data_IF_190035288197
#
_entry.id   IF_190035288197
#
_cell.length_a   1.000
_cell.length_b   1.000
_cell.length_c   1.000
_cell.angle_alpha   90.00
_cell.angle_beta   90.00
_cell.angle_gamma   90.00
#
_symmetry.space_group_name_H-M   'P 1'
#
loop_
_entity.id
_entity.type
_entity.pdbx_description
1 polymer ?
#
# COMPACT_ATOMS: atom_id res chain seq x y z
N UNK A 1 -3.10 3.57 -5.34
CA UNK A 1 -2.21 3.84 -5.02
C UNK A 1 -1.13 3.39 -5.07
N UNK A 2 -0.66 2.30 -4.33
CA UNK A 2 0.65 1.42 -4.82
C UNK A 2 0.85 -0.16 -5.48
N UNK A 3 -0.43 -0.42 -5.12
CA UNK A 3 -0.49 -2.02 -5.73
C UNK A 3 -0.43 -2.04 -7.03
N UNK A 4 -1.88 -1.04 -7.24
CA UNK A 4 -2.12 -1.41 -8.96
C UNK A 4 -0.58 -1.31 -9.50
N UNK A 5 0.26 -0.77 -9.54
CA UNK A 5 1.41 -0.26 -10.54
C UNK A 5 2.20 -1.42 -9.87
N UNK A 6 2.26 -1.87 -9.16
CA UNK A 6 3.13 -2.86 -8.59
C UNK A 6 3.20 -3.98 -9.61
N UNK A 7 1.51 -4.61 -9.18
CA UNK A 7 1.09 -5.73 -10.17
C UNK A 7 1.30 -5.58 -11.50
N UNK A 8 1.36 -4.07 -12.28
CA UNK A 8 1.13 -4.12 -13.39
C UNK A 8 3.01 -4.20 -14.23
N UNK A 9 3.90 -3.62 -12.42
CA UNK A 9 5.42 -4.43 -12.99
C UNK A 9 5.52 -5.90 -12.80
N UNK A 10 4.70 -6.30 -12.00
CA UNK A 10 4.97 -7.90 -12.01
C UNK A 10 4.96 -8.55 -13.29
N UNK A 11 3.71 -8.32 -13.45
CA UNK A 11 3.07 -9.43 -14.87
C UNK A 11 3.58 -9.10 -16.12
N UNK A 12 3.86 -7.72 -16.17
CA UNK A 12 4.48 -7.17 -17.28
C UNK A 12 5.63 -7.95 -18.01
N UNK A 13 5.89 -7.95 -19.36
CA UNK A 13 7.08 -8.25 -19.47
C UNK A 13 8.27 -7.28 -19.98
N UNK A 14 8.82 -6.73 -19.23
CA UNK A 14 9.58 -5.77 -18.79
C UNK A 14 11.09 -6.43 -19.39
N UNK A 15 11.80 -5.95 -20.39
CA UNK A 15 13.29 -6.14 -20.12
C UNK A 15 13.99 -5.40 -19.31
N UNK A 16 15.13 -6.07 -18.55
CA UNK A 16 16.16 -6.00 -17.27
C UNK A 16 15.30 -4.92 -16.51
N UNK A 17 13.99 -5.90 -16.27
CA UNK A 17 13.38 -5.16 -14.52
C UNK A 17 14.09 -6.12 -13.63
N UNK A 18 14.26 -5.15 -12.13
CA UNK A 18 14.75 -5.52 -11.01
C UNK A 18 13.32 -6.01 -10.55
N UNK A 19 13.54 -6.45 -8.92
CA UNK A 19 12.60 -7.08 -8.31
C UNK A 19 11.21 -6.40 -7.82
N UNK A 20 10.19 -7.14 -7.71
CA UNK A 20 8.96 -5.89 -7.39
C UNK A 20 8.86 -5.83 -5.63
N UNK A 21 9.81 -5.99 -5.14
CA UNK A 21 9.94 -5.55 -3.58
C UNK A 21 8.71 -6.12 -3.39
N UNK A 22 8.10 -7.23 -3.26
CA UNK A 22 6.78 -7.86 -2.14
C UNK A 22 6.72 -7.65 -0.39
N UNK A 23 8.51 -7.22 -0.72
CA UNK A 23 8.29 -7.09 1.56
C UNK A 23 8.15 -6.13 2.08
N UNK A 24 7.89 -5.36 1.10
CA UNK A 24 6.97 -3.49 1.23
C UNK A 24 5.77 -3.42 1.28
N UNK A 25 5.52 -4.27 -0.07
CA UNK A 25 3.68 -4.25 -0.65
C UNK A 25 2.59 -4.41 0.40
N UNK A 26 3.13 -4.73 1.64
CA UNK A 26 1.38 -4.74 2.77
C UNK A 26 1.79 -3.50 3.47
N UNK A 27 2.74 -3.01 3.48
CA UNK A 27 2.46 -1.46 4.03
C UNK A 27 1.66 -0.27 3.94
N UNK A 28 1.98 -0.36 2.36
CA UNK A 28 0.89 0.97 2.05
C UNK A 28 -0.71 0.27 1.45
N UNK A 29 -1.03 -1.12 2.29
CA UNK A 29 -2.40 -1.49 2.72
C UNK A 29 -2.52 -1.02 3.87
N UNK A 30 -1.82 -1.68 5.04
CA UNK A 30 -2.39 -1.82 6.36
C UNK A 30 -1.67 -0.32 7.20
N UNK A 31 -1.01 0.43 6.42
CA UNK A 31 -0.65 1.63 7.30
C UNK A 31 -1.64 2.65 7.00
N UNK A 32 -2.60 2.75 5.50
CA UNK A 32 -3.47 3.68 5.18
C UNK A 32 -4.82 3.07 6.35
N UNK A 33 -5.15 2.06 6.37
CA UNK A 33 -5.87 1.35 7.01
C UNK A 33 -6.03 1.35 8.58
N UNK A 34 -4.57 1.56 9.14
CA UNK A 34 -4.62 1.86 10.38
C UNK A 34 -4.77 3.21 10.56
N UNK A 35 -4.22 4.11 9.53
CA UNK A 35 -4.46 5.71 10.30
C UNK A 35 -5.90 5.95 10.13
N UNK A 36 -6.89 5.33 9.43
CA UNK A 36 -7.54 5.83 8.70
C UNK A 36 -8.96 5.46 9.88
N UNK A 37 -8.45 4.32 11.04
CA UNK A 37 -8.89 3.73 11.98
C UNK A 37 -9.28 4.62 13.38
N UNK A 38 -7.84 4.91 13.29
CA UNK A 38 -7.08 5.68 14.09
C UNK A 38 -7.78 7.38 13.91
N UNK A 39 -7.63 7.51 13.23
CA UNK A 39 -7.93 8.99 12.81
C UNK A 39 -9.69 8.78 12.94
N UNK A 40 -10.70 8.11 12.65
CA UNK A 40 -11.89 8.19 12.51
C UNK A 40 -12.24 8.06 14.29
N UNK A 41 -11.62 7.09 15.08
CA UNK A 41 -11.48 7.29 16.44
C UNK A 41 -11.44 8.09 17.19
N UNK A 42 -9.92 8.88 16.86
CA UNK A 42 -9.99 9.95 17.51
C UNK A 42 -10.69 11.15 17.43
N UNK A 43 -11.55 11.36 16.29
CA UNK A 43 -12.12 12.03 16.17
C UNK A 43 -14.02 12.00 16.67
N UNK A 44 -13.89 10.96 16.94
CA UNK A 44 -15.02 10.50 17.77
C UNK A 44 -14.99 10.74 19.03
N UNK A 45 -13.77 11.11 19.44
CA UNK A 45 -13.47 10.48 20.80
C UNK A 45 -13.42 12.16 21.57
N UNK A 46 -12.48 12.95 20.59
CA UNK A 46 -12.24 14.47 20.30
C UNK A 46 -13.77 15.64 20.00
N UNK A 47 -14.23 15.17 19.14
CA UNK A 47 -15.33 16.02 18.62
C UNK A 47 -16.87 15.63 19.53
#
# INVERSE_FOLDING_TARGET
RDLGPRIAHFVLPIPNKGDSDWGYAWIPVVGPIIGAVLGAVLFNALV
#
